data_IF_145963244911
#
_entry.id   IF_145963244911
#
_cell.length_a   1.000
_cell.length_b   1.000
_cell.length_c   1.000
_cell.angle_alpha   90.00
_cell.angle_beta   90.00
_cell.angle_gamma   90.00
#
_symmetry.space_group_name_H-M   'P 1'
#
loop_
_entity.id
_entity.type
_entity.pdbx_description
1 polymer ?
#
# COMPACT_ATOMS: atom_id res chain seq x y z
N UNK A 1 -36.08 7.72 -1.07
CA UNK A 1 -34.44 7.00 -0.25
C UNK A 1 -34.04 5.89 -0.96
N UNK A 2 -32.66 5.59 -1.07
CA UNK A 2 -31.98 4.72 -2.07
C UNK A 2 -31.87 3.41 -0.82
N UNK A 3 -32.18 2.27 -0.76
CA UNK A 3 -32.02 0.97 0.26
C UNK A 3 -30.61 0.96 0.40
N UNK A 4 -30.71 0.63 2.04
CA UNK A 4 -29.53 0.54 2.50
C UNK A 4 -28.45 -0.98 1.65
N UNK A 5 -27.47 -1.09 1.19
CA UNK A 5 -26.74 -2.35 0.56
C UNK A 5 -26.43 -3.17 1.64
N UNK A 6 -26.14 -2.81 2.93
CA UNK A 6 -25.53 -3.64 4.01
C UNK A 6 -26.61 -3.56 5.40
N UNK A 7 -26.48 -4.91 6.32
CA UNK A 7 -26.99 -4.05 7.78
C UNK A 7 -25.79 -3.35 8.53
N UNK A 8 -24.79 -3.64 8.17
CA UNK A 8 -23.38 -2.62 8.60
C UNK A 8 -23.56 -3.91 9.89
N UNK A 9 -22.43 -3.40 11.24
CA UNK A 9 -21.69 -4.34 11.93
C UNK A 9 -22.79 -4.35 13.00
N UNK A 10 -22.92 -6.26 12.84
CA UNK A 10 -23.80 -6.29 13.86
C UNK A 10 -23.20 -6.70 15.44
N UNK A 11 -24.36 -6.67 16.67
CA UNK A 11 -23.56 -6.80 17.49
C UNK A 11 -23.67 -8.67 17.77
N UNK A 12 -22.77 -9.20 18.07
CA UNK A 12 -22.73 -10.65 18.57
C UNK A 12 -23.07 -11.22 20.35
N UNK A 13 -23.30 -12.16 20.63
CA UNK A 13 -22.88 -12.53 22.07
C UNK A 13 -21.27 -12.98 21.99
N UNK A 14 -21.11 -12.68 23.20
CA UNK A 14 -19.64 -13.20 23.86
C UNK A 14 -19.58 -14.73 24.04
N UNK A 15 -19.91 -15.97 22.66
CA UNK A 15 -19.98 -17.11 23.60
C UNK A 15 -19.07 -17.88 22.09
N UNK A 16 -19.06 -19.07 21.87
CA UNK A 16 -18.56 -19.75 20.91
C UNK A 16 -19.87 -19.49 19.49
N UNK A 17 -19.25 -19.31 18.35
CA UNK A 17 -19.53 -19.00 17.31
C UNK A 17 -20.29 -20.44 16.42
N UNK A 18 -21.38 -21.14 16.65
CA UNK A 18 -21.81 -22.04 15.96
C UNK A 18 -21.32 -22.77 14.64
N UNK A 19 -21.82 -21.88 13.77
CA UNK A 19 -21.62 -22.10 12.29
C UNK A 19 -19.75 -21.85 12.12
N UNK A 20 -19.31 -22.49 11.77
CA UNK A 20 -17.55 -22.44 11.19
C UNK A 20 -17.13 -21.71 10.11
N UNK A 21 -18.09 -21.43 9.53
CA UNK A 21 -17.33 -20.29 8.26
C UNK A 21 -17.48 -18.99 8.88
N UNK A 22 -18.99 -18.54 9.78
CA UNK A 22 -18.37 -17.28 10.25
C UNK A 22 -17.40 -17.45 11.87
N UNK A 23 -16.93 -18.16 12.15
CA UNK A 23 -16.28 -19.02 13.36
C UNK A 23 -14.76 -18.08 12.63
N UNK A 24 -14.59 -18.77 11.54
CA UNK A 24 -13.31 -18.68 10.61
C UNK A 24 -12.96 -16.97 10.09
N UNK A 25 -13.93 -16.49 9.52
CA UNK A 25 -13.89 -15.23 9.36
C UNK A 25 -13.91 -14.02 10.42
N UNK A 26 -14.68 -14.76 11.65
CA UNK A 26 -14.65 -14.03 12.73
C UNK A 26 -13.10 -13.70 13.34
N UNK A 27 -12.61 -15.31 13.83
CA UNK A 27 -11.23 -15.51 14.11
C UNK A 27 -9.54 -14.51 13.00
N UNK A 28 -10.46 -14.52 11.96
CA UNK A 28 -9.38 -14.03 11.15
C UNK A 28 -9.37 -12.38 11.83
N UNK A 29 -10.74 -11.60 11.57
CA UNK A 29 -10.61 -10.40 11.68
C UNK A 29 -10.56 -10.10 12.79
N UNK A 30 -10.86 -10.49 14.69
CA UNK A 30 -10.41 -10.42 15.26
C UNK A 30 -8.94 -10.63 15.77
N UNK A 31 -8.17 -11.34 15.27
CA UNK A 31 -6.63 -11.50 15.05
C UNK A 31 -5.88 -10.70 14.49
N UNK A 32 -6.76 -10.01 13.38
CA UNK A 32 -6.24 -8.57 12.71
C UNK A 32 -6.17 -7.42 13.62
N UNK A 33 -7.54 -7.69 14.34
CA UNK A 33 -7.79 -6.34 14.57
C UNK A 33 -6.75 -6.39 16.28
N UNK A 34 -6.50 -7.66 16.58
CA UNK A 34 -6.18 -7.60 18.27
C UNK A 34 -4.80 -7.46 17.52
N UNK A 35 -3.95 -7.36 16.45
CA UNK A 35 -2.35 -7.38 16.35
C UNK A 35 -2.37 -6.10 16.00
N UNK A 36 -3.22 -5.00 15.29
CA UNK A 36 -2.84 -3.66 14.93
C UNK A 36 -3.08 -3.38 16.94
N UNK A 37 -3.97 -3.42 17.71
CA UNK A 37 -4.11 -3.67 18.85
C UNK A 37 -2.55 -3.35 19.35
N UNK A 38 -2.06 -4.33 19.58
CA UNK A 38 -0.75 -5.32 20.03
C UNK A 38 0.07 -3.96 19.54
N UNK A 39 0.19 -4.19 18.26
CA UNK A 39 1.03 -3.10 17.56
C UNK A 39 1.67 -1.70 17.81
N UNK A 40 -0.14 -1.16 18.27
CA UNK A 40 -0.11 0.20 18.53
C UNK A 40 0.11 0.04 20.03
N UNK A 41 -0.25 -0.57 21.06
CA UNK A 41 0.48 -0.19 22.26
C UNK A 41 1.80 -0.86 22.72
N UNK A 42 2.84 -1.40 21.61
CA UNK A 42 4.17 -1.72 21.66
C UNK A 42 4.51 -0.33 20.79
N UNK A 43 4.43 0.73 19.71
CA UNK A 43 4.70 1.35 19.39
C UNK A 43 4.53 2.44 20.26
N UNK A 44 3.09 2.86 21.12
CA UNK A 44 3.06 3.85 21.71
C UNK A 44 3.39 4.19 23.03
N UNK A 45 3.78 2.93 23.75
CA UNK A 45 4.02 2.66 24.87
C UNK A 45 5.80 2.10 25.12
N UNK A 46 6.40 1.76 23.75
CA UNK A 46 7.58 0.66 23.95
C UNK A 46 7.52 -0.36 24.68
N UNK A 47 5.89 -0.91 25.13
CA UNK A 47 5.86 -1.62 25.70
C UNK A 47 6.44 -3.29 24.72
N UNK A 48 7.08 -4.22 25.37
CA UNK A 48 7.22 -5.41 24.92
C UNK A 48 6.15 -6.02 24.86
N UNK A 49 4.94 -7.10 24.11
CA UNK A 49 4.04 -7.93 24.04
C UNK A 49 4.82 -8.95 23.17
N UNK A 50 3.61 -10.20 23.45
CA UNK A 50 3.63 -11.69 23.21
C UNK A 50 2.52 -11.77 22.94
N UNK A 51 1.64 -12.54 22.08
CA UNK A 51 0.48 -12.75 22.11
C UNK A 51 0.60 -14.06 21.31
N UNK A 52 -0.78 -15.17 21.90
CA UNK A 52 -0.65 -16.57 21.46
C UNK A 52 -2.05 -17.41 21.32
N UNK A 53 -2.06 -17.27 20.34
CA UNK A 53 -3.57 -18.27 19.99
C UNK A 53 -3.58 -19.60 18.80
N UNK A 54 -4.56 -20.11 19.20
CA UNK A 54 -4.82 -21.61 17.90
C UNK A 54 -6.18 -21.41 17.33
N UNK A 55 -6.20 -21.96 15.96
CA UNK A 55 -7.35 -21.99 14.74
C UNK A 55 -7.60 -23.32 15.65
N UNK A 56 -9.10 -23.34 15.10
CA UNK A 56 -10.02 -24.57 15.09
C UNK A 56 -8.76 -25.42 14.89
N UNK A 57 -7.99 -25.89 13.90
CA UNK A 57 -7.46 -26.93 13.26
C UNK A 57 -6.00 -27.25 14.72
N UNK A 58 -6.33 -26.37 15.70
CA UNK A 58 -4.94 -26.60 16.66
C UNK A 58 -3.33 -25.70 15.74
N UNK A 59 -3.71 -25.10 14.77
CA UNK A 59 -2.24 -24.70 14.32
C UNK A 59 -2.47 -23.13 15.10
N UNK A 60 -0.78 -22.90 15.78
CA UNK A 60 -0.95 -22.04 16.43
C UNK A 60 -0.57 -20.97 15.75
N UNK A 61 -0.87 -19.48 16.36
CA UNK A 61 -0.81 -18.09 15.83
C UNK A 61 0.01 -17.05 16.43
N UNK A 62 1.30 -16.67 16.48
CA UNK A 62 1.49 -15.48 16.79
C UNK A 62 1.77 -13.57 16.76
N UNK A 63 2.00 -13.30 18.05
CA UNK A 63 2.81 -11.72 17.68
C UNK A 63 3.47 -11.87 18.78
N UNK A 64 4.47 -10.82 18.28
CA UNK A 64 5.53 -10.33 19.58
C UNK A 64 6.35 -9.02 18.36
N UNK A 65 6.16 -8.37 19.67
CA UNK A 65 7.53 -6.69 19.69
C UNK A 65 8.09 -7.34 20.82
N UNK A 66 9.48 -7.08 20.50
CA UNK A 66 10.19 -7.38 19.65
C UNK A 66 9.85 -8.48 18.38
N UNK A 67 9.87 -9.92 19.40
CA UNK A 67 9.57 -10.82 18.52
C UNK A 67 8.83 -11.68 19.91
N UNK A 68 7.76 -12.78 19.31
CA UNK A 68 7.54 -13.85 20.30
C UNK A 68 8.43 -14.68 21.08
N UNK A 69 9.22 -14.86 20.83
CA UNK A 69 10.47 -15.91 21.16
C UNK A 69 11.20 -15.04 22.25
N UNK A 70 11.09 -14.05 21.78
CA UNK A 70 12.47 -12.60 22.76
C UNK A 70 11.55 -12.62 24.07
N UNK A 71 10.68 -12.20 23.82
CA UNK A 71 9.55 -11.94 25.19
C UNK A 71 9.03 -13.49 25.63
N UNK A 72 9.03 -14.65 24.99
CA UNK A 72 8.53 -15.40 25.78
C UNK A 72 9.67 -16.20 26.36
N UNK A 73 11.07 -16.35 25.90
CA UNK A 73 12.30 -16.68 26.55
C UNK A 73 12.48 -15.54 28.17
N UNK A 74 12.23 -14.64 27.91
CA UNK A 74 12.63 -13.38 29.01
C UNK A 74 11.33 -13.93 29.83
N UNK A 75 9.99 -14.27 29.49
CA UNK A 75 9.25 -14.69 30.48
C UNK A 75 9.30 -15.95 31.29
N UNK A 76 9.84 -17.23 30.56
CA UNK A 76 10.05 -18.07 30.73
C UNK A 76 11.68 -18.30 32.09
N UNK A 77 12.38 -17.52 31.50
CA UNK A 77 13.58 -17.55 31.91
C UNK A 77 13.63 -16.30 33.59
N UNK A 78 12.36 -16.03 33.81
CA UNK A 78 12.38 -15.41 35.18
C UNK A 78 12.99 -14.02 35.44
N UNK A 79 12.65 -13.16 35.25
CA UNK A 79 13.64 -12.21 35.27
C UNK A 79 14.03 -12.30 36.86
N UNK A 80 14.89 -12.54 37.83
CA UNK A 80 15.22 -12.75 39.39
C UNK A 80 16.88 -12.59 38.76
N UNK A 81 17.43 -11.85 37.96
CA UNK A 81 19.04 -11.47 38.16
C UNK A 81 18.65 -10.64 37.01
N UNK A 82 18.79 -9.62 37.66
CA UNK A 82 19.85 -8.24 37.69
C UNK A 82 21.37 -8.13 36.80
N UNK A 83 21.04 -7.74 35.82
CA UNK A 83 22.62 -7.69 35.14
C UNK A 83 22.66 -6.46 33.77
N UNK A 84 23.71 -5.69 34.71
CA UNK A 84 23.85 -4.44 33.48
C UNK A 84 24.07 -4.72 31.93
N UNK A 85 24.48 -5.87 31.68
CA UNK A 85 24.76 -6.58 30.24
C UNK A 85 23.38 -6.50 29.61
N UNK A 86 22.55 -6.61 30.61
CA UNK A 86 21.05 -6.39 29.79
C UNK A 86 20.52 -4.91 29.04
N UNK A 87 21.16 -4.28 30.15
CA UNK A 87 19.99 -2.55 29.94
C UNK A 87 20.87 -2.29 28.45
N UNK A 88 22.11 -2.24 28.53
CA UNK A 88 22.89 -2.04 27.26
C UNK A 88 22.55 -3.22 26.07
N UNK A 89 22.49 -4.31 26.10
CA UNK A 89 21.93 -4.92 24.41
C UNK A 89 20.58 -4.29 24.70
N UNK A 90 19.28 -4.19 25.18
CA UNK A 90 18.27 -3.59 25.22
C UNK A 90 18.24 -2.36 24.70
N UNK A 91 19.13 -1.23 24.94
CA UNK A 91 19.76 0.14 24.65
C UNK A 91 19.86 -0.01 23.45
N UNK A 92 20.86 -0.94 22.92
CA UNK A 92 21.57 -1.11 21.31
C UNK A 92 20.48 -1.62 20.52
N UNK A 93 19.52 -2.78 21.08
CA UNK A 93 18.34 -3.32 20.18
C UNK A 93 17.47 -2.16 19.59
N UNK A 94 17.07 -1.47 21.36
CA UNK A 94 16.13 -0.49 20.51
C UNK A 94 16.90 0.86 20.25
N UNK A 95 17.85 1.34 20.13
CA UNK A 95 18.39 1.99 18.69
C UNK A 95 18.80 1.70 18.04
N UNK A 96 18.93 0.23 17.41
CA UNK A 96 18.68 -0.25 16.50
C UNK A 96 17.80 -0.33 15.73
N UNK A 97 16.45 -0.85 16.28
CA UNK A 97 15.12 -0.80 16.04
C UNK A 97 14.58 0.79 15.67
N UNK A 98 14.84 1.58 16.30
CA UNK A 98 14.73 3.25 16.48
C UNK A 98 14.97 3.80 15.14
N UNK A 99 16.54 3.59 14.93
CA UNK A 99 17.41 3.91 13.74
C UNK A 99 16.42 3.31 12.43
N UNK A 100 15.99 1.97 12.27
CA UNK A 100 15.25 1.70 11.41
C UNK A 100 14.09 2.17 10.72
N UNK A 101 13.48 2.37 11.78
CA UNK A 101 11.69 3.18 12.04
C UNK A 101 12.11 4.60 11.15
N UNK A 102 12.98 5.09 11.77
CA UNK A 102 13.58 6.47 11.34
C UNK A 102 14.09 6.60 10.12
N UNK A 103 14.77 5.40 9.01
CA UNK A 103 15.31 5.12 7.55
C UNK A 103 13.84 4.71 7.00
N UNK A 104 12.94 4.22 7.82
CA UNK A 104 11.77 3.90 6.91
C UNK A 104 10.98 4.77 7.18
N UNK A 105 10.77 5.50 8.07
CA UNK A 105 9.39 7.06 7.67
C UNK A 105 10.04 8.17 7.05
N UNK A 106 11.87 8.43 6.79
CA UNK A 106 12.05 8.81 5.43
C UNK A 106 11.86 8.57 4.41
N UNK A 107 11.89 7.23 4.01
CA UNK A 107 11.37 6.79 2.54
C UNK A 107 10.07 6.75 2.26
N UNK A 108 9.69 6.82 3.41
CA UNK A 108 8.22 6.71 2.95
C UNK A 108 7.61 7.73 2.98
N UNK A 109 7.78 9.05 4.07
CA UNK A 109 7.63 10.23 3.43
C UNK A 109 8.30 11.10 2.19
N UNK A 110 9.26 10.15 1.46
CA UNK A 110 9.66 10.66 0.12
C UNK A 110 8.72 10.23 -0.61
N UNK A 111 8.90 8.78 -1.11
CA UNK A 111 7.35 8.57 -1.87
C UNK A 111 5.90 9.17 -1.62
N UNK A 112 5.52 9.01 -0.71
CA UNK A 112 4.39 9.92 -0.49
C UNK A 112 4.35 11.37 -1.14
N UNK A 113 5.55 12.42 -0.56
CA UNK A 113 5.74 13.67 -1.64
C UNK A 113 5.78 12.89 -3.14
N UNK A 114 6.38 12.17 -3.98
CA UNK A 114 6.63 12.16 -5.16
C UNK A 114 5.09 11.68 -5.46
N UNK A 115 4.32 11.01 -4.90
CA UNK A 115 2.87 10.39 -5.34
C UNK A 115 1.93 11.83 -5.89
N UNK A 116 2.31 13.10 -4.54
CA UNK A 116 1.48 13.98 -4.36
C UNK A 116 1.33 14.91 -5.55
N UNK A 117 3.26 15.05 -5.73
CA UNK A 117 3.60 15.72 -7.12
C UNK A 117 3.00 14.82 -7.95
N UNK A 118 2.76 13.76 -8.72
CA UNK A 118 2.51 13.49 -9.73
C UNK A 118 0.80 13.42 -9.77
N UNK A 119 0.47 13.70 -8.72
CA UNK A 119 -1.28 13.78 -8.66
C UNK A 119 -1.65 14.97 -9.38
N UNK A 120 -0.90 15.82 -8.90
CA UNK A 120 -0.90 17.25 -8.86
C UNK A 120 -0.86 17.74 -10.84
N UNK A 121 0.33 17.11 -10.91
CA UNK A 121 0.78 16.84 -12.16
C UNK A 121 -0.49 15.90 -13.47
N UNK A 122 -1.03 15.30 -13.02
CA UNK A 122 -2.04 14.81 -13.44
C UNK A 122 -3.48 15.92 -13.54
N UNK A 123 -3.62 16.27 -12.09
CA UNK A 123 -4.68 17.48 -12.68
C UNK A 123 -4.87 18.38 -13.46
N UNK A 124 -3.04 18.78 -13.53
CA UNK A 124 -3.30 19.99 -13.92
C UNK A 124 -3.02 19.44 -15.56
N UNK A 125 -2.97 18.10 -16.01
CA UNK A 125 -3.41 18.02 -17.43
C UNK A 125 -4.02 17.60 -17.82
N UNK A 126 -4.98 17.36 -16.95
CA UNK A 126 -6.89 17.11 -17.47
C UNK A 126 -7.23 18.38 -17.33
N UNK A 127 -6.80 19.46 -16.44
CA UNK A 127 -7.72 20.89 -16.48
C UNK A 127 -7.54 21.67 -17.93
N UNK A 128 -6.19 21.17 -18.15
CA UNK A 128 -5.28 22.29 -19.75
C UNK A 128 -6.04 21.02 -20.84
N UNK A 129 -6.26 19.46 -20.88
CA UNK A 129 -7.27 18.70 -21.73
C UNK A 129 -8.63 19.28 -22.05
N UNK A 130 -9.68 19.75 -20.74
CA UNK A 130 -10.60 20.26 -20.48
C UNK A 130 -10.52 21.62 -20.94
N UNK A 131 -9.78 22.67 -21.13
CA UNK A 131 -9.79 23.80 -21.82
C UNK A 131 -9.24 24.41 -23.04
N UNK A 132 -8.86 23.18 -23.71
CA UNK A 132 -8.57 23.17 -25.02
C UNK A 132 -9.77 23.36 -25.96
N UNK A 133 -9.53 24.65 -26.76
CA UNK A 133 -11.00 24.45 -27.41
C UNK A 133 -11.14 23.40 -28.27
N UNK A 134 -12.58 23.28 -28.34
CA UNK A 134 -13.45 22.30 -29.23
C UNK A 134 -12.98 22.22 -30.98
N UNK A 135 -11.79 21.81 -31.07
CA UNK A 135 -11.21 22.02 -32.25
C UNK A 135 -11.96 20.84 -33.05
N UNK A 136 -12.42 21.25 -34.50
CA UNK A 136 -13.23 20.18 -35.40
C UNK A 136 -12.33 19.30 -35.82
N UNK A 137 -10.79 18.97 -35.60
CA UNK A 137 -10.25 18.04 -35.91
C UNK A 137 -9.58 16.81 -34.16
N UNK A 138 -10.87 17.37 -33.29
CA UNK A 138 -10.31 16.14 -31.92
C UNK A 138 -10.72 14.60 -32.24
N UNK A 139 -10.08 14.05 -33.45
CA UNK A 139 -10.61 12.92 -33.77
C UNK A 139 -9.88 12.24 -32.86
N UNK A 140 -9.23 11.95 -32.12
CA UNK A 140 -8.74 11.29 -30.22
C UNK A 140 -9.58 10.72 -29.71
N UNK A 141 -10.99 11.96 -29.59
CA UNK A 141 -12.26 11.93 -28.61
C UNK A 141 -13.30 11.43 -29.29
N UNK A 142 -13.31 10.58 -30.63
CA UNK A 142 -14.39 9.99 -31.41
C UNK A 142 -14.35 8.59 -31.04
N UNK A 143 -15.18 7.92 -30.65
CA UNK A 143 -15.32 6.24 -30.95
C UNK A 143 -15.16 5.50 -31.98
N UNK A 144 -14.51 4.43 -32.14
CA UNK A 144 -13.99 3.84 -33.53
C UNK A 144 -15.23 3.87 -33.90
N UNK A 145 -16.13 3.14 -33.30
CA UNK A 145 -17.55 2.10 -33.46
C UNK A 145 -18.70 3.21 -33.99
N UNK A 146 -18.48 4.42 -33.46
CA UNK A 146 -19.65 5.92 -33.39
C UNK A 146 -19.93 6.17 -34.96
N UNK A 147 -18.47 6.11 -35.42
CA UNK A 147 -18.72 6.17 -37.07
C UNK A 147 -18.90 5.54 -38.08
N UNK A 148 -19.99 5.83 -38.81
CA UNK A 148 -20.58 4.60 -39.30
C UNK A 148 -20.18 4.61 -41.08
N UNK A 149 -19.68 5.62 -41.60
CA UNK A 149 -19.05 6.20 -42.94
C UNK A 149 -17.86 5.55 -43.08
N UNK A 150 -17.29 4.51 -44.13
CA UNK A 150 -15.55 3.79 -44.07
C UNK A 150 -14.46 4.76 -44.58
N UNK A 151 -15.10 6.27 -45.04
CA UNK A 151 -13.97 6.82 -45.72
C UNK A 151 -13.62 7.75 -44.70
N UNK A 152 -14.46 7.90 -43.32
CA UNK A 152 -14.17 8.63 -42.17
C UNK A 152 -13.30 7.85 -41.25
N UNK A 153 -13.68 6.32 -40.99
CA UNK A 153 -13.06 5.31 -40.22
C UNK A 153 -11.67 5.31 -40.85
N UNK A 154 -11.20 5.35 -42.20
CA UNK A 154 -10.09 5.02 -42.91
C UNK A 154 -9.19 6.06 -42.64
N UNK A 155 -9.71 7.54 -42.91
CA UNK A 155 -9.00 8.61 -42.67
C UNK A 155 -8.60 8.87 -40.91
N UNK A 156 -9.40 8.06 -40.03
CA UNK A 156 -9.33 8.40 -38.45
C UNK A 156 -8.12 7.32 -38.26
N UNK A 157 -8.14 6.14 -38.87
CA UNK A 157 -7.12 5.29 -38.97
C UNK A 157 -5.61 5.68 -39.72
N UNK A 158 -5.73 6.36 -40.94
CA UNK A 158 -4.53 6.99 -40.77
C UNK A 158 -3.88 8.12 -39.80
N UNK A 159 -4.70 9.00 -39.44
CA UNK A 159 -4.47 10.27 -38.14
C UNK A 159 -3.63 9.39 -37.41
N UNK A 160 -4.25 7.87 -36.76
CA UNK A 160 -3.94 7.22 -35.70
C UNK A 160 -2.31 7.20 -36.28
N UNK A 161 -2.56 6.16 -37.35
CA UNK A 161 -0.79 5.63 -37.66
C UNK A 161 0.31 6.62 -37.84
N UNK A 162 -0.22 8.01 -38.10
CA UNK A 162 0.91 8.91 -38.14
C UNK A 162 1.15 9.86 -37.00
N UNK A 163 0.20 9.64 -35.56
CA UNK A 163 0.10 10.28 -34.09
C UNK A 163 1.22 8.82 -33.47
N UNK A 164 1.15 7.80 -33.88
CA UNK A 164 1.74 6.12 -33.38
C UNK A 164 3.14 6.26 -33.73
N UNK A 165 3.13 6.95 -35.00
CA UNK A 165 4.73 6.93 -35.47
C UNK A 165 5.42 7.94 -34.92
N UNK A 166 4.66 9.72 -34.74
CA UNK A 166 5.39 10.56 -33.91
C UNK A 166 5.95 10.05 -32.48
N UNK A 167 5.12 9.59 -31.91
CA UNK A 167 4.87 9.18 -30.79
C UNK A 167 6.47 8.35 -30.61
N UNK A 168 6.48 7.23 -31.28
CA UNK A 168 7.63 6.13 -31.47
C UNK A 168 9.16 7.22 -31.36
N UNK A 169 9.13 8.07 -32.87
CA UNK A 169 9.93 8.80 -32.56
C UNK A 169 10.56 9.50 -31.40
N UNK A 170 9.58 10.23 -30.50
CA UNK A 170 9.91 10.80 -29.52
C UNK A 170 10.20 10.25 -28.21
N UNK A 171 9.58 9.23 -28.39
CA UNK A 171 10.19 8.48 -27.54
C UNK A 171 11.56 7.82 -27.30
N UNK A 172 12.01 7.45 -28.51
CA UNK A 172 13.52 7.16 -29.16
C UNK A 172 14.36 8.27 -29.13
N UNK A 173 13.78 9.44 -29.49
CA UNK A 173 14.42 10.90 -29.19
C UNK A 173 14.42 10.72 -27.74
N UNK A 174 13.75 10.85 -26.95
CA UNK A 174 13.95 10.67 -25.10
C UNK A 174 15.52 9.87 -24.84
N UNK A 175 15.40 8.53 -25.22
CA UNK A 175 16.16 7.51 -24.64
C UNK A 175 17.13 7.52 -25.46
N UNK A 176 17.15 8.18 -26.15
CA UNK A 176 19.24 8.97 -26.93
C UNK A 176 18.98 10.11 -25.77
N UNK A 177 18.45 11.22 -25.56
CA UNK A 177 18.89 12.07 -24.68
C UNK A 177 19.47 11.59 -23.29
N UNK A 178 18.30 11.08 -22.60
CA UNK A 178 18.80 10.19 -21.33
C UNK A 178 19.92 9.39 -21.41
N UNK A 179 20.23 8.69 -22.62
CA UNK A 179 21.88 7.84 -22.52
C UNK A 179 22.98 9.15 -22.33
N UNK A 180 23.08 9.98 -23.74
CA UNK A 180 24.07 10.93 -23.61
C UNK A 180 24.21 12.02 -22.32
N UNK A 181 23.05 12.16 -21.68
CA UNK A 181 23.61 12.82 -20.39
C UNK A 181 24.55 12.00 -19.33
N UNK A 182 24.19 10.58 -19.29
CA UNK A 182 24.73 9.86 -18.57
C UNK A 182 26.40 9.47 -18.58
N UNK A 183 26.78 10.08 -19.84
CA UNK A 183 28.13 9.44 -20.70
C UNK A 183 28.74 10.42 -20.69
N UNK A 184 27.92 11.69 -20.13
CA UNK A 184 29.17 12.84 -19.93
C UNK A 184 29.25 13.38 -18.23
N UNK A 185 29.24 12.53 -17.73
CA UNK A 185 29.32 12.50 -16.03
C UNK A 185 30.85 11.53 -15.51
#
# INVERSE_FOLDING_TARGET
>A
MKPKKTKGKQRINIKKIEKDEDRLVTLSKRRNGIYTKLSELSILCGAEVAFLGYSCSGKPYTFGSPSFQAVAERFLNGEASSSSSSSLQRSVMNAHQQAKIQELCKVYNRLVEEITVEEVKLKKTAALAEMMPMNEDAWWKVDPNDVKDREEVKKMMEKHQELYEKLCEEAASRIKRGHDENNNK
#
